data_IF_065059810885
#
_entry.id   IF_065059810885
#
_cell.length_a   1.000
_cell.length_b   1.000
_cell.length_c   1.000
_cell.angle_alpha   90.00
_cell.angle_beta   90.00
_cell.angle_gamma   90.00
#
_symmetry.space_group_name_H-M   'P 1'
#
loop_
_entity.id
_entity.type
_entity.pdbx_description
1 polymer ?
#
# COMPACT_ATOMS: atom_id res chain seq x y z
N UNK A 1 -2.66 8.78 23.92
CA UNK A 1 -1.10 8.53 24.20
C UNK A 1 -1.43 9.32 22.43
N UNK A 2 -0.69 10.31 22.69
CA UNK A 2 -0.45 10.91 21.29
C UNK A 2 1.21 10.44 20.53
N UNK A 3 0.81 10.26 19.47
CA UNK A 3 2.16 9.10 18.73
C UNK A 3 3.30 10.47 17.98
N UNK A 4 4.59 10.36 18.00
CA UNK A 4 5.21 11.08 17.40
C UNK A 4 5.20 10.77 15.83
N UNK A 5 5.14 9.43 15.72
CA UNK A 5 5.88 9.26 14.56
C UNK A 5 4.28 8.37 13.96
N UNK A 6 3.78 8.78 12.75
CA UNK A 6 2.99 7.25 12.05
C UNK A 6 3.88 5.98 11.17
N UNK A 7 3.24 5.17 10.43
CA UNK A 7 4.01 4.36 9.45
C UNK A 7 2.96 4.20 8.06
N UNK A 8 3.70 4.47 7.27
CA UNK A 8 2.34 4.37 6.16
C UNK A 8 3.14 3.22 5.34
N UNK A 9 2.34 2.31 4.92
CA UNK A 9 2.67 1.81 3.25
C UNK A 9 1.85 2.09 2.39
N UNK A 10 3.24 2.72 0.96
CA UNK A 10 2.78 2.59 0.18
C UNK A 10 2.55 1.65 -0.90
N UNK A 11 1.66 2.06 -1.95
CA UNK A 11 1.16 1.04 -3.05
C UNK A 11 2.33 0.06 -3.58
N UNK A 12 3.49 0.72 -3.59
CA UNK A 12 4.61 -0.55 -3.81
C UNK A 12 5.57 -0.74 -2.53
N UNK A 13 4.03 -1.16 -1.66
CA UNK A 13 4.88 -1.67 -0.64
C UNK A 13 6.10 -1.41 0.45
N UNK A 14 6.24 0.01 0.11
CA UNK A 14 7.62 0.48 1.11
C UNK A 14 6.98 0.77 2.02
N UNK A 15 7.47 0.96 3.91
CA UNK A 15 7.38 1.44 4.90
C UNK A 15 7.99 3.13 4.84
N UNK A 16 7.08 3.86 4.76
CA UNK A 16 7.80 5.33 4.90
C UNK A 16 7.30 5.45 6.40
N UNK A 17 8.52 5.98 7.31
CA UNK A 17 7.80 6.63 7.78
C UNK A 17 7.56 8.57 8.50
N UNK A 18 6.77 8.54 9.16
CA UNK A 18 6.07 10.05 8.92
C UNK A 18 6.20 10.27 10.34
N UNK A 19 6.69 11.72 10.43
CA UNK A 19 6.79 12.29 11.91
C UNK A 19 5.62 13.34 11.65
N UNK A 20 5.02 13.24 12.99
CA UNK A 20 3.52 14.24 12.92
C UNK A 20 4.30 15.89 13.88
N UNK A 21 4.24 16.68 12.50
CA UNK A 21 4.72 18.04 12.67
C UNK A 21 3.52 19.29 13.48
N UNK A 22 2.10 19.06 12.95
CA UNK A 22 1.32 19.92 13.50
C UNK A 22 0.07 18.77 13.95
N UNK A 23 -1.02 18.98 14.95
CA UNK A 23 -2.13 18.28 15.40
C UNK A 23 -3.07 19.29 15.76
N UNK A 24 -4.24 19.61 14.90
CA UNK A 24 -5.72 20.61 14.98
C UNK A 24 -6.51 19.49 15.80
N UNK A 25 -7.09 19.96 16.50
CA UNK A 25 -8.45 19.08 17.00
C UNK A 25 -9.54 20.17 16.60
N UNK A 26 -9.81 18.99 15.79
CA UNK A 26 -11.32 19.45 15.58
C UNK A 26 -12.50 19.67 16.32
N UNK A 27 -13.47 20.85 16.07
CA UNK A 27 -15.13 20.55 16.90
C UNK A 27 -15.25 19.40 17.62
N UNK A 28 -15.53 18.54 15.95
CA UNK A 28 -16.27 17.07 15.97
C UNK A 28 -14.85 15.71 16.88
N UNK A 29 -13.68 16.60 17.75
CA UNK A 29 -12.57 15.69 18.44
C UNK A 29 -12.16 15.08 17.61
N UNK A 30 -11.87 15.02 16.00
CA UNK A 30 -10.74 14.45 15.00
C UNK A 30 -9.74 15.33 15.01
N UNK A 31 -8.89 14.51 15.06
CA UNK A 31 -7.26 14.88 14.84
C UNK A 31 -7.16 15.19 13.16
N UNK A 32 -6.54 16.53 12.72
CA UNK A 32 -6.24 16.89 11.98
C UNK A 32 -4.96 16.97 11.63
N UNK A 33 -3.57 15.98 11.59
CA UNK A 33 -2.75 15.88 11.37
C UNK A 33 -1.62 16.37 10.39
N UNK A 34 -0.89 17.14 10.02
CA UNK A 34 0.25 17.24 9.31
C UNK A 34 1.70 16.87 9.27
N UNK A 35 1.84 15.87 8.48
CA UNK A 35 3.47 15.20 8.66
C UNK A 35 4.10 15.50 7.59
N UNK A 36 5.49 14.99 7.95
CA UNK A 36 6.72 14.91 6.94
C UNK A 36 7.32 13.63 6.83
N UNK A 37 8.03 13.45 5.74
CA UNK A 37 9.20 12.00 5.40
C UNK A 37 10.04 12.35 6.77
N UNK A 38 9.91 11.25 8.06
CA UNK A 38 11.32 11.33 8.68
C UNK A 38 12.18 9.74 8.15
N UNK A 39 12.54 10.21 6.96
CA UNK A 39 13.69 9.35 6.44
C UNK A 39 14.97 9.58 5.62
N UNK A 40 16.27 9.14 5.79
CA UNK A 40 17.62 10.05 5.61
C UNK A 40 17.13 10.25 3.65
N UNK A 41 16.97 9.35 2.97
CA UNK A 41 16.77 9.63 1.86
C UNK A 41 16.08 9.09 1.01
N UNK A 42 14.13 9.92 0.76
CA UNK A 42 13.45 9.54 0.57
C UNK A 42 13.15 9.65 -0.72
N UNK A 43 12.70 8.80 -1.88
CA UNK A 43 13.01 9.01 -3.07
C UNK A 43 11.74 9.79 -3.65
N UNK A 44 11.76 9.48 -4.96
CA UNK A 44 10.70 10.54 -6.03
C UNK A 44 9.19 10.46 -5.45
N UNK A 45 8.86 8.65 -5.31
CA UNK A 45 7.89 7.99 -5.38
C UNK A 45 7.64 8.38 -4.06
N UNK A 46 8.60 8.30 -2.67
CA UNK A 46 7.99 8.36 -1.72
C UNK A 46 8.00 10.05 -1.47
N UNK A 47 7.98 10.85 -1.72
CA UNK A 47 7.71 12.38 -1.78
C UNK A 47 6.56 12.65 -2.33
N UNK A 48 6.30 11.86 -3.35
CA UNK A 48 5.02 12.16 -4.51
C UNK A 48 4.00 11.39 -3.45
N UNK A 49 4.08 10.19 -3.00
CA UNK A 49 2.98 9.16 -2.17
C UNK A 49 2.49 10.12 -0.81
N UNK A 50 3.77 11.22 0.00
CA UNK A 50 3.83 11.75 1.16
C UNK A 50 2.41 13.26 0.17
N UNK A 51 2.97 13.92 -0.53
CA UNK A 51 2.39 14.72 -1.10
C UNK A 51 1.19 14.74 -1.56
N UNK A 52 0.81 13.32 -2.28
CA UNK A 52 -0.50 13.15 -2.29
C UNK A 52 -1.15 12.92 -1.25
N UNK A 53 -1.01 11.51 -0.43
CA UNK A 53 -1.58 10.97 0.77
C UNK A 53 -1.54 11.16 1.71
N UNK A 54 -0.28 11.69 2.22
CA UNK A 54 -0.06 11.44 3.34
C UNK A 54 0.36 12.38 4.15
N UNK A 55 0.48 13.78 3.68
CA UNK A 55 0.74 14.86 4.16
C UNK A 55 0.13 15.47 4.85
N UNK A 56 -1.19 14.84 4.89
CA UNK A 56 -2.47 15.58 5.50
C UNK A 56 -3.23 14.84 5.84
N UNK A 57 -3.55 14.10 7.40
CA UNK A 57 -4.09 12.79 7.82
C UNK A 57 -5.21 12.87 8.73
N UNK A 58 -6.24 12.77 8.62
CA UNK A 58 -7.76 12.76 9.67
C UNK A 58 -7.45 11.80 10.43
N UNK A 59 -6.93 11.43 11.83
CA UNK A 59 -7.64 10.62 12.50
C UNK A 59 -8.43 11.00 13.75
N UNK A 60 -9.18 10.02 14.15
CA UNK A 60 -10.30 10.30 14.99
C UNK A 60 -9.84 9.94 16.58
N UNK A 61 -10.90 10.77 16.98
CA UNK A 61 -10.63 11.22 18.79
C UNK A 61 -9.92 10.32 19.69
N UNK A 62 -10.28 9.10 19.58
CA UNK A 62 -9.52 8.27 20.41
C UNK A 62 -8.18 8.00 19.66
N UNK A 63 -7.58 8.83 18.65
CA UNK A 63 -6.24 8.55 17.92
C UNK A 63 -6.21 7.19 17.10
N UNK A 64 -7.58 6.58 16.79
CA UNK A 64 -7.92 5.33 16.09
C UNK A 64 -7.52 5.56 14.26
N UNK A 65 -7.38 5.10 13.80
CA UNK A 65 -6.47 4.99 12.52
C UNK A 65 -7.39 4.38 11.92
N UNK A 66 -8.30 5.03 11.07
CA UNK A 66 -9.71 4.45 9.84
C UNK A 66 -8.75 3.89 8.53
N UNK A 67 -7.01 5.05 7.76
CA UNK A 67 -6.77 4.10 7.11
C UNK A 67 -5.88 3.16 7.28
N UNK A 68 -6.70 2.06 6.04
CA UNK A 68 -6.28 0.79 5.85
C UNK A 68 -4.04 0.46 6.21
N UNK A 69 -3.82 1.74 5.59
CA UNK A 69 -2.21 1.62 4.74
C UNK A 69 -1.64 2.67 6.22
N UNK A 70 -2.57 2.99 7.25
CA UNK A 70 -1.70 3.91 8.52
C UNK A 70 -1.13 2.99 9.54
N UNK A 71 -0.18 2.81 10.17
CA UNK A 71 -0.05 2.37 11.70
C UNK A 71 0.54 3.07 12.16
N UNK A 72 0.45 2.15 13.36
CA UNK A 72 1.20 3.50 14.83
C UNK A 72 2.55 2.72 15.21
N UNK A 73 2.90 1.39 14.87
CA UNK A 73 4.49 0.64 15.06
C UNK A 73 4.91 0.38 14.20
N UNK A 74 5.92 0.17 13.89
CA UNK A 74 7.01 -0.12 12.81
C UNK A 74 6.86 -1.52 11.81
N UNK A 75 6.47 -2.40 13.30
CA UNK A 75 6.37 -3.83 12.77
C UNK A 75 4.97 -4.20 12.47
N UNK A 76 3.73 -3.70 12.77
CA UNK A 76 2.70 -3.64 12.23
C UNK A 76 2.77 -3.16 10.21
N UNK A 77 3.36 -1.94 10.70
CA UNK A 77 3.42 -1.68 8.92
C UNK A 77 4.37 -2.63 7.89
N UNK A 78 5.38 -3.60 8.61
CA UNK A 78 6.03 -4.15 8.21
C UNK A 78 5.56 -5.28 7.43
N UNK A 79 4.74 -5.79 9.10
CA UNK A 79 3.73 -7.28 9.09
C UNK A 79 2.66 -6.83 7.47
N UNK A 80 2.38 -5.83 7.47
CA UNK A 80 1.31 -5.80 6.58
C UNK A 80 2.23 -5.49 4.80
N UNK A 81 3.04 -4.91 5.18
CA UNK A 81 3.85 -4.81 3.84
C UNK A 81 4.06 -5.98 3.17
N UNK A 82 4.97 -6.94 4.01
CA UNK A 82 5.18 -8.47 3.52
C UNK A 82 4.31 -9.41 3.27
N UNK A 83 3.05 -9.03 3.90
CA UNK A 83 1.53 -9.72 3.47
C UNK A 83 0.97 -9.17 2.08
N UNK A 84 1.21 -7.69 1.68
CA UNK A 84 1.06 -7.80 0.43
C UNK A 84 1.92 -7.88 -0.91
N UNK A 85 2.98 -8.07 -0.51
CA UNK A 85 4.15 -8.59 -1.16
C UNK A 85 3.32 -10.02 -1.66
N UNK A 86 3.45 -10.92 -0.31
CA UNK A 86 3.33 -12.05 0.11
C UNK A 86 1.47 -12.75 -1.62
N UNK A 87 0.54 -11.79 -1.33
CA UNK A 87 -0.42 -11.67 -1.92
C UNK A 87 -0.32 -11.34 -3.29
N UNK A 88 0.27 -10.40 -3.44
CA UNK A 88 0.98 -9.87 -4.81
C UNK A 88 1.46 -11.17 -5.94
N UNK A 89 2.88 -11.65 -5.28
CA UNK A 89 3.30 -12.35 -5.89
C UNK A 89 2.34 -13.86 -6.31
N UNK A 90 1.72 -14.47 -5.19
CA UNK A 90 0.51 -15.16 -5.34
C UNK A 90 -0.59 -15.18 -6.28
N UNK A 91 -0.40 -13.53 -6.46
CA UNK A 91 -1.64 -13.23 -8.21
C UNK A 91 -1.02 -13.02 -9.28
N UNK A 92 0.58 -12.78 -9.39
CA UNK A 92 1.07 -12.98 -10.74
C UNK A 92 1.56 -14.34 -10.92
N UNK A 93 1.78 -15.25 -9.85
CA UNK A 93 1.76 -16.71 -10.39
C UNK A 93 0.69 -17.06 -10.63
N UNK A 94 -0.61 -16.60 -10.08
CA UNK A 94 -1.89 -17.63 -10.98
C UNK A 94 -1.42 -16.28 -12.16
N UNK A 95 -1.43 -15.17 -12.73
CA UNK A 95 -1.59 -15.20 -13.69
C UNK A 95 -0.95 -15.57 -14.61
N UNK A 96 0.64 -16.17 -14.15
CA UNK A 96 1.58 -16.38 -15.45
C UNK A 96 0.57 -17.71 -15.55
N UNK A 97 0.74 -18.52 -14.57
CA UNK A 97 0.09 -20.21 -14.69
C UNK A 97 -1.26 -20.14 -16.19
N UNK A 98 -2.35 -19.20 -15.78
CA UNK A 98 -3.41 -18.93 -16.70
C UNK A 98 -2.88 -18.49 -18.18
N UNK A 99 -1.90 -17.76 -18.59
CA UNK A 99 -1.13 -17.26 -19.51
C UNK A 99 -0.16 -18.67 -20.56
N UNK A 100 0.50 -19.12 -19.37
CA UNK A 100 1.03 -20.77 -20.09
C UNK A 100 0.19 -21.71 -20.34
N UNK A 101 -0.99 -21.81 -20.10
CA UNK A 101 -2.07 -22.32 -20.32
C UNK A 101 -2.84 -21.93 -21.51
N UNK A 102 -3.22 -20.82 -21.37
CA UNK A 102 -3.54 -20.20 -22.72
C UNK A 102 -2.37 -20.15 -24.27
N UNK A 103 -1.11 -19.95 -23.85
CA UNK A 103 -0.28 -20.02 -24.73
C UNK A 103 -0.07 -21.92 -25.27
N UNK A 104 -0.28 -22.68 -24.39
CA UNK A 104 -0.06 -23.94 -24.37
C UNK A 104 -1.33 -24.43 -25.49
N UNK A 105 -2.33 -24.19 -24.92
CA UNK A 105 -3.90 -24.06 -25.72
C UNK A 105 -3.67 -23.93 -27.32
N UNK A 106 -2.91 -22.40 -27.19
CA UNK A 106 -2.81 -21.78 -29.09
C UNK A 106 -1.69 -22.82 -29.60
N UNK A 107 -0.75 -23.16 -29.01
CA UNK A 107 0.39 -23.72 -29.71
C UNK A 107 -0.43 -25.13 -30.18
N UNK A 108 -1.48 -25.58 -29.34
CA UNK A 108 -2.01 -27.04 -29.73
C UNK A 108 -2.85 -27.30 -30.97
N UNK A 109 -3.13 -26.08 -31.00
CA UNK A 109 -4.33 -25.93 -32.19
C UNK A 109 -3.45 -25.98 -33.35
N UNK A 110 -4.46 -26.97 -34.23
CA UNK A 110 -4.16 -27.35 -35.48
C UNK A 110 -5.23 -26.79 -36.55
N UNK A 111 -5.15 -26.66 -37.86
CA UNK A 111 -5.97 -26.30 -38.75
C UNK A 111 -7.15 -27.07 -39.16
N UNK A 112 -6.66 -28.25 -38.74
CA UNK A 112 -7.98 -29.41 -38.68
C UNK A 112 -8.63 -29.09 -37.86
N UNK A 113 -8.23 -28.78 -36.20
CA UNK A 113 -9.03 -29.30 -35.27
C UNK A 113 -10.06 -27.26 -35.28
N UNK A 114 -9.75 -26.27 -35.98
CA UNK A 114 -10.38 -25.32 -36.23
C UNK A 114 -11.72 -25.50 -37.02
N UNK A 115 -11.47 -26.37 -37.85
CA UNK A 115 -11.87 -26.40 -39.08
C UNK A 115 -13.17 -27.85 -38.96
N UNK A 116 -12.91 -28.60 -38.22
CA UNK A 116 -13.49 -30.07 -37.48
C UNK A 116 -14.93 -29.59 -37.00
N UNK A 117 -15.61 -28.90 -36.46
CA UNK A 117 -16.69 -28.78 -36.53
C UNK A 117 -18.11 -28.20 -37.72
#
# INVERSE_FOLDING_TARGET
>A
MKFETLFAVTDHFRVLPLRIVEDHVLPCGMHKVITEINAQNPNEGDVFMHNTYFKLVFITKDWELNQRCLFKDFESAKSFAATAIEEKLDSVKSQLTHLESKQANLSALTLESLLAN
#
